data_IF_460452120303
#
_entry.id   IF_460452120303
#
_cell.length_a   1.000
_cell.length_b   1.000
_cell.length_c   1.000
_cell.angle_alpha   90.00
_cell.angle_beta   90.00
_cell.angle_gamma   90.00
#
_symmetry.space_group_name_H-M   'P 1'
#
loop_
_entity.id
_entity.type
_entity.pdbx_description
1 polymer ?
#
# COMPACT_ATOMS: atom_id res chain seq x y z
N UNK A 1 8.32 59.51 11.02
CA UNK A 1 8.89 58.04 10.26
C UNK A 1 7.44 57.52 9.66
N UNK A 2 7.50 57.84 8.40
CA UNK A 2 5.89 57.71 7.34
C UNK A 2 5.83 55.90 7.41
N UNK A 3 5.22 54.67 8.18
CA UNK A 3 4.94 53.67 8.16
C UNK A 3 4.24 53.65 6.64
N UNK A 4 5.31 52.83 5.38
CA UNK A 4 4.80 51.95 4.36
C UNK A 4 3.37 51.43 4.82
N UNK A 5 2.44 51.35 4.01
CA UNK A 5 1.30 51.01 4.14
C UNK A 5 1.46 49.26 3.16
N UNK A 6 2.54 49.40 2.30
CA UNK A 6 2.79 48.29 1.56
C UNK A 6 3.59 47.00 2.66
N UNK A 7 4.21 47.80 3.21
CA UNK A 7 4.77 46.43 4.20
C UNK A 7 3.36 44.90 5.03
N UNK A 8 2.22 46.04 5.61
CA UNK A 8 1.37 45.72 6.14
C UNK A 8 0.78 44.90 5.42
N UNK A 9 0.25 45.35 4.10
CA UNK A 9 -0.24 44.57 3.03
C UNK A 9 0.42 43.08 2.34
N UNK A 10 1.79 43.32 2.50
CA UNK A 10 2.26 42.24 2.03
C UNK A 10 2.65 41.29 3.29
N UNK A 11 2.59 41.46 4.78
CA UNK A 11 2.51 40.45 5.89
C UNK A 11 0.94 40.28 5.76
N UNK A 12 0.26 40.66 5.43
CA UNK A 12 -1.41 40.33 5.56
C UNK A 12 -1.82 39.27 4.27
N UNK A 13 -0.98 39.43 2.67
CA UNK A 13 -1.02 38.56 2.17
C UNK A 13 0.01 36.93 2.05
N UNK A 14 0.81 37.47 2.88
CA UNK A 14 2.03 36.17 3.29
C UNK A 14 0.85 35.19 4.34
N UNK A 15 0.07 35.51 5.51
CA UNK A 15 -0.79 34.88 6.25
C UNK A 15 -1.92 34.43 5.53
N UNK A 16 -2.34 34.68 4.46
CA UNK A 16 -3.30 34.02 3.90
C UNK A 16 -2.65 32.79 3.28
N UNK A 17 -1.75 33.07 2.60
CA UNK A 17 -1.15 31.48 2.08
C UNK A 17 -1.10 30.37 3.10
N UNK A 18 -0.64 30.67 4.69
CA UNK A 18 -0.06 30.12 5.10
C UNK A 18 -1.25 29.00 5.53
N UNK A 19 -2.58 29.20 5.50
CA UNK A 19 -3.56 28.67 5.92
C UNK A 19 -4.11 27.92 4.90
N UNK A 20 -3.59 27.89 3.47
CA UNK A 20 -4.42 27.28 2.40
C UNK A 20 -4.00 25.75 1.95
N UNK A 21 -2.98 25.37 2.43
CA UNK A 21 -2.62 23.84 2.02
C UNK A 21 -3.34 22.62 3.02
N UNK A 22 -4.32 22.34 2.23
CA UNK A 22 -5.03 21.19 2.38
C UNK A 22 -3.72 19.85 2.77
N UNK A 23 -4.08 19.89 4.12
CA UNK A 23 -2.97 18.74 4.41
C UNK A 23 -3.67 17.05 3.41
N UNK A 24 -2.56 16.71 3.38
CA UNK A 24 -3.08 15.22 2.47
C UNK A 24 -3.34 14.07 3.93
N UNK A 25 -4.50 13.95 4.42
CA UNK A 25 -4.40 12.91 5.40
C UNK A 25 -4.65 11.64 4.72
N UNK A 26 -3.93 11.21 4.00
CA UNK A 26 -3.29 9.74 3.34
C UNK A 26 -1.84 9.41 3.94
N UNK A 27 -1.17 10.72 3.96
CA UNK A 27 0.60 10.47 3.91
C UNK A 27 0.33 11.06 4.81
N UNK A 28 0.35 10.98 6.92
CA UNK A 28 0.83 11.42 7.65
C UNK A 28 2.28 11.73 7.79
N UNK A 29 2.64 13.06 8.35
CA UNK A 29 4.35 13.61 8.70
C UNK A 29 4.76 12.31 9.47
N UNK A 30 5.97 12.10 9.31
CA UNK A 30 7.01 10.85 9.75
C UNK A 30 6.36 9.42 9.64
N UNK A 31 5.82 9.19 8.25
CA UNK A 31 5.69 7.75 7.66
C UNK A 31 6.62 7.63 6.74
N UNK A 32 7.15 6.11 6.41
CA UNK A 32 7.94 6.23 5.79
C UNK A 32 7.45 5.97 4.06
N UNK A 33 7.37 6.25 3.26
CA UNK A 33 6.95 6.51 1.64
C UNK A 33 7.50 6.01 0.54
N UNK A 34 7.00 5.63 -0.42
CA UNK A 34 6.97 5.03 -1.54
C UNK A 34 6.37 5.35 -2.39
N UNK A 35 7.09 5.90 -3.75
CA UNK A 35 5.97 6.42 -5.54
C UNK A 35 4.50 6.16 -5.16
N UNK A 36 3.81 6.94 -5.00
CA UNK A 36 1.96 6.22 -4.73
C UNK A 36 1.72 5.76 -3.40
N UNK A 37 2.51 5.87 -2.13
CA UNK A 37 1.74 5.40 -1.36
C UNK A 37 3.03 5.08 0.01
N UNK A 38 2.71 4.74 1.08
CA UNK A 38 3.11 4.74 2.68
C UNK A 38 4.00 3.27 2.79
N UNK A 39 4.70 3.10 3.48
CA UNK A 39 5.35 1.41 3.60
C UNK A 39 4.79 1.12 4.81
N UNK A 40 4.31 -0.13 5.03
CA UNK A 40 4.50 -0.29 6.59
C UNK A 40 4.95 -1.60 6.71
N UNK A 41 5.36 -2.26 7.76
CA UNK A 41 5.72 -3.51 8.17
C UNK A 41 5.17 -4.63 9.32
N UNK A 42 5.21 -5.66 8.90
CA UNK A 42 4.08 -6.26 9.50
C UNK A 42 5.28 -7.79 9.87
N UNK A 43 5.55 -8.30 11.20
CA UNK A 43 6.10 -9.28 11.74
C UNK A 43 5.05 -10.66 11.62
N UNK A 44 5.40 -10.90 10.79
CA UNK A 44 4.88 -12.43 10.41
C UNK A 44 5.35 -14.02 11.21
N UNK A 45 3.89 -14.21 12.24
CA UNK A 45 4.13 -15.54 13.01
C UNK A 45 4.20 -16.82 12.15
N UNK A 46 2.94 -16.92 11.06
CA UNK A 46 3.09 -18.10 9.77
C UNK A 46 4.66 -17.82 9.29
N UNK A 47 5.29 -16.88 8.61
CA UNK A 47 6.47 -17.41 7.88
C UNK A 47 7.89 -17.08 8.69
N UNK A 48 7.55 -16.35 9.79
CA UNK A 48 8.61 -16.13 11.32
C UNK A 48 9.29 -15.28 10.29
N UNK A 49 8.98 -14.41 10.00
CA UNK A 49 9.71 -13.41 9.32
C UNK A 49 8.92 -12.16 8.65
N UNK A 50 9.61 -10.58 9.07
CA UNK A 50 9.14 -9.54 8.82
C UNK A 50 9.20 -9.30 7.32
N UNK A 51 7.75 -8.69 6.72
CA UNK A 51 7.18 -8.67 5.59
C UNK A 51 6.79 -7.17 5.50
N UNK A 52 7.29 -6.55 4.18
CA UNK A 52 7.10 -5.09 3.84
C UNK A 52 6.12 -4.75 2.95
N UNK A 53 4.96 -4.06 3.07
CA UNK A 53 4.02 -3.66 2.52
C UNK A 53 3.80 -2.10 2.09
N UNK A 54 3.85 -1.90 0.82
CA UNK A 54 3.56 -0.93 -0.23
C UNK A 54 1.67 -0.64 0.36
N UNK A 55 1.67 0.45 0.37
CA UNK A 55 0.18 0.82 0.53
C UNK A 55 -0.24 2.09 -0.42
N UNK A 56 -1.00 2.19 -1.12
CA UNK A 56 -1.70 3.19 -1.65
C UNK A 56 -3.04 3.47 -0.79
N UNK A 57 -3.28 4.60 -0.75
CA UNK A 57 -4.73 5.04 -0.26
C UNK A 57 -5.53 5.93 -1.27
N UNK A 58 -6.98 5.63 -1.35
CA UNK A 58 -7.48 6.39 -2.34
C UNK A 58 -7.58 7.90 -2.67
N UNK A 59 -7.61 8.32 -2.96
CA UNK A 59 -7.76 10.56 -3.12
C UNK A 59 -9.46 10.32 -2.31
N UNK A 60 -8.61 11.13 -1.20
CA UNK A 60 -9.38 11.32 -0.35
C UNK A 60 -10.12 10.71 0.63
N UNK A 61 -9.07 9.82 0.79
CA UNK A 61 -8.80 8.44 2.20
C UNK A 61 -8.71 9.81 3.51
N UNK A 62 -9.36 9.70 4.55
CA UNK A 62 -9.45 10.20 5.85
C UNK A 62 -10.03 9.01 6.73
N UNK A 63 -9.05 9.18 7.50
CA UNK A 63 -8.92 7.77 8.58
C UNK A 63 -9.80 8.26 9.68
N UNK A 64 -10.56 9.65 9.85
CA UNK A 64 -11.43 10.15 10.87
C UNK A 64 -13.13 9.68 9.76
N UNK A 65 -13.19 9.64 8.89
CA UNK A 65 -14.49 9.28 7.73
C UNK A 65 -14.89 8.19 8.53
N UNK A 66 -16.21 8.13 8.43
CA UNK A 66 -16.74 6.09 7.95
C UNK A 66 -16.93 5.66 6.63
N UNK A 67 -16.30 6.47 5.87
CA UNK A 67 -16.06 5.75 3.95
C UNK A 67 -15.32 4.31 4.15
N UNK A 68 -15.50 3.39 3.80
CA UNK A 68 -14.89 2.27 3.64
C UNK A 68 -14.60 1.60 1.84
N UNK A 69 -13.18 1.30 2.42
CA UNK A 69 -12.90 1.09 0.77
C UNK A 69 -12.52 -0.57 0.72
N UNK A 70 -12.93 -1.14 -0.62
CA UNK A 70 -12.49 -2.43 -1.08
C UNK A 70 -10.96 -2.39 -1.17
N UNK A 71 -9.97 -3.49 -1.02
CA UNK A 71 -8.70 -3.92 -0.96
C UNK A 71 -8.37 -4.82 -2.29
N UNK A 72 -7.31 -4.44 -2.82
CA UNK A 72 -6.20 -4.79 -3.49
C UNK A 72 -5.14 -5.11 -3.56
N UNK A 73 -5.16 -6.85 -3.40
CA UNK A 73 -4.20 -6.97 -2.93
C UNK A 73 -3.05 -7.56 -4.13
N UNK A 74 -1.76 -7.06 -4.06
CA UNK A 74 -0.46 -7.51 -5.48
C UNK A 74 0.41 -8.25 -4.70
N UNK A 75 0.23 -9.18 -5.49
CA UNK A 75 1.82 -9.87 -5.26
C UNK A 75 3.07 -9.11 -5.84
N UNK A 76 4.11 -9.66 -5.64
CA UNK A 76 5.45 -9.03 -6.40
C UNK A 76 5.60 -7.44 -6.42
N UNK A 77 4.79 -6.80 -5.24
CA UNK A 77 4.43 -5.83 -4.85
C UNK A 77 5.42 -4.51 -4.20
N UNK A 78 6.37 -5.09 -4.32
CA UNK A 78 7.89 -4.21 -4.09
C UNK A 78 8.09 -3.07 -4.67
N UNK A 79 8.29 -1.89 -3.89
CA UNK A 79 8.99 -0.68 -4.42
C UNK A 79 9.89 -0.71 -5.21
N UNK A 80 10.41 -2.11 -5.98
CA UNK A 80 10.96 -2.22 -7.51
C UNK A 80 10.53 -3.38 -7.92
N UNK A 81 9.48 -3.95 -8.18
CA UNK A 81 9.03 -4.83 -8.80
C UNK A 81 7.36 -4.05 -9.20
N UNK A 82 6.30 -4.66 -9.77
CA UNK A 82 4.85 -4.47 -9.99
C UNK A 82 4.47 -2.94 -9.61
N UNK A 83 4.46 -2.85 -8.24
CA UNK A 83 4.06 -1.70 -7.17
C UNK A 83 3.88 -0.37 -7.81
N UNK A 84 4.94 -0.12 -8.33
CA UNK A 84 4.76 1.61 -8.93
C UNK A 84 4.00 1.65 -10.57
N UNK A 85 3.86 0.69 -11.18
CA UNK A 85 3.11 0.86 -12.05
C UNK A 85 1.91 0.54 -11.80
N UNK A 86 1.08 -0.35 -11.04
CA UNK A 86 0.11 -0.76 -10.75
C UNK A 86 -0.80 0.28 -9.71
N UNK A 87 -0.02 1.03 -8.70
CA UNK A 87 -0.32 1.68 -8.07
C UNK A 87 -0.61 2.98 -9.11
N UNK A 88 0.15 3.96 -10.52
CA UNK A 88 -0.40 4.73 -10.85
C UNK A 88 -2.00 4.50 -11.68
N UNK A 89 -1.95 2.80 -12.35
CA UNK A 89 -2.84 2.18 -13.32
C UNK A 89 -3.66 2.69 -11.93
N UNK A 90 -4.19 1.77 -10.79
CA UNK A 90 -5.41 1.88 -9.60
C UNK A 90 -5.79 3.50 -9.66
N UNK A 91 -4.30 4.68 -9.53
CA UNK A 91 -4.76 5.89 -9.55
C UNK A 91 -5.93 6.38 -10.23
N UNK A 92 -4.94 6.02 -11.68
CA UNK A 92 -5.61 6.78 -12.64
C UNK A 92 -7.08 6.41 -13.09
N UNK A 93 -7.45 5.01 -13.00
CA UNK A 93 -8.85 4.03 -13.03
C UNK A 93 -9.73 4.87 -11.87
N UNK A 94 -9.45 5.36 -10.91
CA UNK A 94 -10.10 6.08 -10.03
C UNK A 94 -10.47 6.81 -9.99
N UNK A 95 -9.35 8.14 -10.95
CA UNK A 95 -9.43 8.89 -11.46
C UNK A 95 -10.87 9.28 -12.06
N UNK A 96 -11.03 8.77 -13.05
CA UNK A 96 -11.80 8.46 -14.06
C UNK A 96 -12.89 7.51 -14.08
N UNK A 97 -13.28 6.99 -12.42
CA UNK A 97 -14.50 6.42 -11.83
C UNK A 97 -14.31 4.46 -12.40
N UNK A 98 -13.41 4.17 -13.31
CA UNK A 98 -13.85 2.98 -14.17
C UNK A 98 -13.81 2.46 -12.73
N UNK A 99 -12.93 2.52 -12.09
CA UNK A 99 -12.69 1.61 -10.66
C UNK A 99 -13.67 2.20 -9.52
N UNK A 100 -13.75 1.52 -8.33
CA UNK A 100 -14.09 2.11 -7.36
C UNK A 100 -13.06 2.51 -6.89
N UNK A 101 -13.05 3.80 -6.31
CA UNK A 101 -12.37 4.21 -5.07
C UNK A 101 -11.67 3.06 -3.97
N UNK A 102 -10.46 2.28 -4.22
CA UNK A 102 -9.74 1.30 -3.37
C UNK A 102 -8.29 1.61 -2.83
N UNK A 103 -7.79 0.41 -1.48
CA UNK A 103 -6.99 0.27 -0.99
C UNK A 103 -6.24 -0.59 -1.97
N UNK A 104 -4.92 -0.21 -2.12
CA UNK A 104 -3.94 -1.31 -2.76
C UNK A 104 -2.64 -1.42 -1.98
N UNK A 105 -2.29 -2.81 -1.16
CA UNK A 105 -1.51 -3.15 -0.85
C UNK A 105 -0.95 -4.04 -1.44
N UNK A 106 0.55 -3.74 -2.19
CA UNK A 106 1.78 -4.24 -2.77
C UNK A 106 2.70 -5.13 -1.32
N UNK A 107 2.56 -6.40 -1.67
CA UNK A 107 3.55 -7.13 -1.10
C UNK A 107 4.55 -7.69 -1.61
N UNK A 108 5.68 -7.26 -0.57
CA UNK A 108 7.16 -7.25 -1.11
C UNK A 108 7.45 -8.66 -1.04
N UNK A 109 8.53 -9.34 -1.23
CA UNK A 109 9.30 -11.14 -1.64
C UNK A 109 10.01 -11.08 -0.39
N UNK A 110 9.90 -11.34 -0.19
CA UNK A 110 11.30 -12.47 0.66
C UNK A 110 12.41 -13.03 -0.08
N UNK A 111 11.28 -14.38 -0.20
CA UNK A 111 11.50 -15.63 -0.94
C UNK A 111 10.20 -16.24 -1.58
N UNK A 112 10.78 -15.63 -3.15
CA UNK A 112 9.57 -15.66 -3.78
C UNK A 112 9.08 -17.24 -4.15
N UNK A 113 9.93 -18.00 -4.28
CA UNK A 113 9.64 -19.22 -4.79
C UNK A 113 9.21 -20.36 -3.62
N UNK A 114 9.43 -19.85 -2.34
CA UNK A 114 9.34 -20.56 -1.48
C UNK A 114 7.64 -20.33 -1.30
N UNK A 115 7.29 -18.94 -0.90
CA UNK A 115 5.99 -18.35 -1.00
C UNK A 115 5.02 -18.20 -2.01
N UNK A 116 5.16 -18.63 -3.04
CA UNK A 116 4.32 -18.85 -4.26
C UNK A 116 4.49 -20.30 -4.88
N UNK A 117 4.89 -21.31 -4.28
CA UNK A 117 5.04 -22.57 -4.72
C UNK A 117 4.23 -23.79 -3.34
N UNK A 118 3.71 -24.72 -4.23
CA UNK A 118 3.27 -26.02 -2.93
C UNK A 118 4.60 -26.99 -3.14
N UNK A 119 4.69 -28.19 -2.13
CA UNK A 119 5.98 -28.74 -2.18
C UNK A 119 5.24 -29.78 -3.33
N UNK A 120 6.32 -30.09 -4.38
CA UNK A 120 6.71 -30.84 -5.32
C UNK A 120 7.59 -31.60 -5.07
N UNK A 121 7.01 -32.94 -5.93
CA UNK A 121 7.79 -34.08 -6.04
C UNK A 121 8.59 -34.70 -6.97
N UNK A 122 8.83 -33.61 -8.14
CA UNK A 122 9.06 -33.89 -9.39
C UNK A 122 10.30 -33.48 -8.82
N UNK A 123 11.33 -33.96 -9.34
CA UNK A 123 13.04 -34.03 -9.32
C UNK A 123 14.00 -32.89 -9.83
N UNK A 124 12.98 -32.07 -10.74
CA UNK A 124 13.40 -30.91 -11.28
C UNK A 124 13.16 -29.55 -10.89
N UNK A 125 11.66 -29.87 -10.32
CA UNK A 125 11.34 -29.03 -9.74
C UNK A 125 11.65 -28.62 -8.43
N UNK A 126 12.08 -29.62 -7.53
CA UNK A 126 13.21 -29.91 -6.16
C UNK A 126 14.43 -28.92 -6.29
N UNK A 127 14.64 -29.45 -7.51
CA UNK A 127 16.21 -29.39 -7.69
C UNK A 127 16.16 -27.85 -8.71
N UNK A 128 15.71 -27.16 -8.86
CA UNK A 128 15.43 -25.80 -9.65
C UNK A 128 14.74 -24.39 -8.71
N UNK A 129 13.59 -25.17 -7.66
CA UNK A 129 13.70 -24.56 -6.88
C UNK A 129 13.38 -24.81 -5.64
N UNK A 130 14.69 -24.55 -4.61
CA UNK A 130 15.11 -25.63 -3.63
C UNK A 130 14.15 -25.02 -2.34
N UNK A 131 14.03 -23.68 -2.43
CA UNK A 131 13.31 -22.94 -1.45
C UNK A 131 11.81 -23.56 -1.30
N UNK A 132 11.24 -24.09 -2.28
CA UNK A 132 9.96 -24.13 -2.55
C UNK A 132 9.17 -25.04 -1.56
N UNK A 133 7.75 -25.10 -1.59
CA UNK A 133 6.96 -25.74 -0.75
C UNK A 133 5.97 -24.73 0.51
N UNK A 134 6.19 -23.36 0.72
CA UNK A 134 6.27 -22.73 1.64
C UNK A 134 4.59 -21.99 1.07
N UNK A 135 4.09 -21.99 0.26
CA UNK A 135 2.78 -21.38 -0.34
C UNK A 135 1.73 -21.99 0.83
N UNK A 136 1.36 -22.64 1.29
CA UNK A 136 0.37 -23.08 2.26
C UNK A 136 0.28 -21.60 3.54
N UNK A 137 1.67 -22.17 4.11
CA UNK A 137 2.18 -20.55 5.08
C UNK A 137 1.98 -19.49 4.56
N UNK A 138 1.99 -19.34 3.01
CA UNK A 138 2.10 -17.72 2.68
C UNK A 138 0.63 -17.26 2.49
N UNK A 139 -0.52 -18.52 1.78
CA UNK A 139 -1.98 -18.00 2.25
C UNK A 139 -2.34 -17.82 3.56
N UNK A 140 -2.11 -18.74 4.78
CA UNK A 140 -2.23 -18.85 6.40
C UNK A 140 -1.43 -17.08 6.89
N UNK A 141 -0.68 -16.60 6.22
CA UNK A 141 -0.37 -15.54 6.11
C UNK A 141 -1.12 -14.09 5.77
N UNK A 142 -1.67 -14.28 4.40
CA UNK A 142 -2.70 -13.77 3.69
C UNK A 142 -3.57 -13.59 4.69
N UNK A 143 -4.26 -14.46 4.91
CA UNK A 143 -5.95 -14.93 5.47
C UNK A 143 -5.76 -14.21 6.85
N UNK A 144 -4.96 -14.80 7.99
CA UNK A 144 -4.83 -14.63 9.06
C UNK A 144 -4.21 -13.72 9.96
N UNK A 145 -3.06 -13.30 9.18
CA UNK A 145 -2.16 -11.45 9.39
C UNK A 145 -2.13 -10.62 8.61
N UNK A 146 -2.29 -10.73 6.96
CA UNK A 146 -2.19 -9.58 6.80
C UNK A 146 -3.73 -8.94 6.26
N UNK A 147 -4.48 -9.39 6.00
CA UNK A 147 -5.86 -8.77 5.77
C UNK A 147 -6.21 -8.47 8.04
N UNK A 148 -6.25 -8.93 8.64
CA UNK A 148 -6.99 -8.52 9.62
C UNK A 148 -5.82 -7.11 10.18
N UNK A 149 -4.35 -7.64 9.79
CA UNK A 149 -3.87 -6.46 10.40
C UNK A 149 -4.05 -5.06 8.90
N UNK A 150 -4.64 -4.98 7.61
CA UNK A 150 -5.11 -4.03 7.15
C UNK A 150 -6.31 -3.43 7.37
N UNK A 151 -7.34 -4.60 7.51
CA UNK A 151 -8.95 -4.43 8.58
C UNK A 151 -9.09 -3.43 10.09
N UNK A 152 -7.38 -3.52 10.28
CA UNK A 152 -7.60 -2.80 11.54
C UNK A 152 -7.16 -1.07 11.53
N UNK A 153 -5.76 -1.21 10.66
CA UNK A 153 -5.63 -0.10 10.53
C UNK A 153 -6.17 1.16 9.05
N UNK A 154 -6.60 0.20 8.32
CA UNK A 154 -7.54 0.86 7.32
C UNK A 154 -8.93 1.02 6.89
N UNK A 155 -9.87 1.54 6.74
CA UNK A 155 -11.46 1.65 6.85
C UNK A 155 -11.64 0.94 5.30
N UNK A 156 -11.72 -0.21 5.66
CA UNK A 156 -12.11 -1.49 4.45
C UNK A 156 -13.53 -2.15 4.83
N UNK A 157 -14.13 -2.38 3.43
CA UNK A 157 -15.49 -3.11 3.26
C UNK A 157 -15.25 -3.47 1.67
N UNK A 158 -16.12 -4.41 1.77
CA UNK A 158 -16.66 -5.17 0.49
C UNK A 158 -15.71 -5.93 -0.22
N UNK A 159 -15.25 -6.09 -1.86
CA UNK A 159 -14.45 -7.35 -2.22
C UNK A 159 -12.83 -7.07 -1.93
N UNK A 160 -12.31 -8.08 -1.86
CA UNK A 160 -10.95 -8.25 -1.53
C UNK A 160 -10.68 -8.75 -3.33
N UNK A 161 -9.48 -8.54 -3.77
CA UNK A 161 -8.48 -8.57 -5.17
C UNK A 161 -7.62 -9.46 -4.60
N UNK A 162 -7.21 -10.26 -5.25
CA UNK A 162 -5.92 -10.32 -5.60
C UNK A 162 -5.70 -10.37 -6.55
N UNK A 163 -4.00 -9.68 -6.99
CA UNK A 163 -2.98 -9.75 -8.29
C UNK A 163 -1.66 -10.66 -8.15
N UNK A 164 -1.76 -11.44 -9.22
CA UNK A 164 -0.68 -11.93 -9.35
C UNK A 164 -0.55 -12.73 -10.76
N UNK A 165 1.06 -13.08 -10.83
CA UNK A 165 1.36 -13.03 -12.60
C UNK A 165 2.72 -13.83 -12.12
N UNK A 166 2.71 -15.21 -13.09
CA UNK A 166 3.56 -15.93 -12.95
C UNK A 166 3.60 -16.85 -11.54
N UNK A 167 4.36 -18.21 -11.26
CA UNK A 167 4.93 -18.63 -10.36
C UNK A 167 6.64 -18.04 -10.27
#
# INVERSE_FOLDING_TARGET
>A
MKKSPALLLTLFLFSLTAFAQKEDLRYPEGQATVPFGIVETLDSKALGEKRTLNIYLPDGYNPSSKTAYPVIYLLDGSAHEDYPHIAGLVQFLQMYELIPKSILVGIANVDRSRDFSFPSRDSVDVASLPTSGGGEAFLNFLENELQPFIDKRFHTKGPKTIIGQSM
#
